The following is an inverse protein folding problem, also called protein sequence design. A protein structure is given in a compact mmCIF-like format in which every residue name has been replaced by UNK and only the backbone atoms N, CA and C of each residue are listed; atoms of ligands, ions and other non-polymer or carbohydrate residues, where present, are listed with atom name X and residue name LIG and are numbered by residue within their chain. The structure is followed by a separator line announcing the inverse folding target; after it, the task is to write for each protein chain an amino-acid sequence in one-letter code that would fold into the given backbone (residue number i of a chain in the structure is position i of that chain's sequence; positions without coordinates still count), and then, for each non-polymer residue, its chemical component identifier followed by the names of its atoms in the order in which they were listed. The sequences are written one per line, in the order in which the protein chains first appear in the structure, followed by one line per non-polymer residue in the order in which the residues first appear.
data_IF_150406829051
#
_entry.id   IF_150406829051
#
_cell.length_a   1.000
_cell.length_b   1.000
_cell.length_c   1.000
_cell.angle_alpha   90.00
_cell.angle_beta   90.00
_cell.angle_gamma   90.00
#
_symmetry.space_group_name_H-M   'P 1'
#
loop_
_entity.id
_entity.type
_entity.pdbx_description
1 polymer ?
#
# COMPACT_ATOMS: atom_id res chain seq x y z
N UNK A 1 -2.51 1.12 17.25
CA UNK A 1 -1.01 1.06 16.81
C UNK A 1 -0.20 0.75 17.94
N UNK A 2 -0.02 1.81 18.79
CA UNK A 2 0.61 2.81 19.99
C UNK A 2 1.21 0.67 20.54
N UNK A 3 0.05 0.57 21.19
CA UNK A 3 -0.14 -1.21 22.11
C UNK A 3 0.84 -1.64 21.61
N UNK A 4 0.50 -2.27 20.10
CA UNK A 4 1.25 -3.30 19.61
C UNK A 4 2.99 -3.38 18.96
N UNK A 5 3.62 -1.94 19.14
CA UNK A 5 4.70 -1.71 18.54
C UNK A 5 5.17 -1.81 20.51
N UNK A 6 4.35 -1.19 21.71
CA UNK A 6 5.08 -1.63 22.79
C UNK A 6 5.20 -3.33 23.32
N UNK A 7 4.13 -3.90 22.92
CA UNK A 7 3.93 -5.90 23.05
C UNK A 7 4.60 -6.22 22.44
N UNK A 8 4.85 -6.04 21.15
CA UNK A 8 5.65 -7.13 20.23
C UNK A 8 6.63 -7.66 19.82
N UNK A 9 6.67 -8.97 19.91
CA UNK A 9 8.03 -10.15 20.17
C UNK A 9 8.79 -9.84 18.94
N UNK A 10 9.53 -9.37 18.78
CA UNK A 10 10.75 -9.41 17.38
C UNK A 10 11.48 -10.43 17.36
N UNK A 11 11.51 -11.32 16.57
CA UNK A 11 12.36 -12.61 16.65
C UNK A 11 13.92 -12.02 15.72
N UNK A 12 14.90 -12.62 15.67
CA UNK A 12 16.15 -12.57 15.18
C UNK A 12 15.88 -13.04 13.57
N UNK A 13 14.96 -13.47 13.01
CA UNK A 13 14.74 -13.09 11.20
C UNK A 13 14.17 -12.32 11.23
N UNK A 14 12.78 -11.93 11.88
CA UNK A 14 12.56 -10.50 11.91
C UNK A 14 13.36 -9.09 11.73
N UNK A 15 14.39 -9.41 12.66
CA UNK A 15 15.19 -8.35 13.13
C UNK A 15 16.17 -8.54 11.73
N UNK A 16 16.75 -9.18 11.07
CA UNK A 16 17.43 -9.42 10.19
C UNK A 16 16.81 -8.88 8.93
N UNK A 17 15.27 -9.30 8.71
CA UNK A 17 14.68 -9.02 7.40
C UNK A 17 14.30 -7.41 7.22
N UNK A 18 14.25 -6.91 8.87
CA UNK A 18 13.85 -5.84 8.49
C UNK A 18 15.25 -4.32 8.13
N UNK A 19 15.96 -5.23 8.48
CA UNK A 19 17.62 -4.21 8.46
C UNK A 19 18.21 -4.52 6.89
N UNK A 20 17.70 -5.76 6.45
CA UNK A 20 17.64 -5.88 5.00
C UNK A 20 16.35 -4.89 3.91
N UNK A 21 15.50 -4.68 4.64
CA UNK A 21 15.03 -3.91 4.06
C UNK A 21 15.33 -2.52 3.97
N UNK A 22 15.51 -1.99 5.41
CA UNK A 22 16.48 -0.77 5.69
C UNK A 22 17.55 -0.48 4.41
N UNK A 23 18.60 -1.35 4.33
CA UNK A 23 19.58 -1.60 3.59
C UNK A 23 18.82 -0.79 1.55
N UNK A 24 18.13 -1.80 1.21
CA UNK A 24 17.11 -1.37 0.01
C UNK A 24 16.49 -0.63 -0.37
N UNK A 25 15.92 0.27 1.19
CA UNK A 25 15.13 1.53 0.93
C UNK A 25 16.38 2.83 0.95
N UNK A 26 17.76 2.23 1.36
CA UNK A 26 18.67 2.95 1.38
C UNK A 26 18.58 4.08 3.03
N UNK A 27 18.27 3.59 4.45
CA UNK A 27 18.02 4.11 5.66
C UNK A 27 19.03 2.95 6.02
N UNK A 28 19.56 3.41 7.12
CA UNK A 28 20.54 2.89 8.06
C UNK A 28 19.57 2.98 10.27
N UNK A 29 18.83 3.08 9.91
CA UNK A 29 18.02 3.40 11.25
C UNK A 29 17.00 2.56 11.62
N UNK A 30 16.22 2.28 12.34
CA UNK A 30 14.94 1.38 12.72
C UNK A 30 13.68 1.82 12.44
N UNK A 31 13.18 2.35 11.43
CA UNK A 31 11.95 2.81 10.80
C UNK A 31 10.79 3.00 11.92
N UNK A 32 10.88 1.58 12.85
CA UNK A 32 9.38 0.99 13.69
C UNK A 32 9.71 2.62 14.67
N UNK A 33 10.97 2.76 14.80
CA UNK A 33 11.30 3.99 16.24
C UNK A 33 10.58 5.56 15.84
N UNK A 34 10.82 5.94 14.67
CA UNK A 34 10.42 6.46 13.82
C UNK A 34 8.78 6.75 13.56
N UNK A 35 8.56 5.40 13.03
CA UNK A 35 6.82 5.53 13.33
C UNK A 35 6.16 5.41 14.13
N UNK A 36 7.11 5.11 15.69
CA UNK A 36 6.15 5.18 16.75
C UNK A 36 5.91 6.36 17.65
N UNK A 37 7.01 7.21 17.22
CA UNK A 37 7.29 8.84 17.92
C UNK A 37 5.95 9.79 17.01
N UNK A 38 6.11 9.70 15.65
CA UNK A 38 5.49 10.45 14.86
C UNK A 38 3.69 10.17 15.21
N UNK A 39 3.33 8.46 15.06
CA UNK A 39 2.01 8.07 15.35
C UNK A 39 1.60 8.92 16.60
N UNK A 40 2.17 8.88 17.88
CA UNK A 40 1.27 9.39 18.94
C UNK A 40 1.52 10.92 19.16
N UNK A 41 1.50 11.78 17.84
CA UNK A 41 1.44 12.81 17.55
C UNK A 41 0.49 13.46 16.22
N UNK A 42 0.06 12.06 16.18
CA UNK A 42 -0.95 12.55 14.27
C UNK A 42 -2.32 12.60 14.74
N UNK A 43 -2.76 13.66 14.42
CA UNK A 43 -4.17 13.78 14.37
C UNK A 43 -4.99 13.81 13.07
N UNK A 44 -6.01 13.53 13.34
CA UNK A 44 -7.34 13.55 11.72
C UNK A 44 -7.08 14.53 11.09
N UNK A 45 -6.40 15.80 11.44
CA UNK A 45 -6.24 16.76 10.38
C UNK A 45 -4.56 16.42 9.19
N UNK A 46 -4.01 15.75 10.45
CA UNK A 46 -2.48 15.56 9.57
C UNK A 46 -3.37 14.32 8.52
N UNK A 47 -3.71 12.85 9.00
CA UNK A 47 -4.56 11.82 8.29
C UNK A 47 -5.16 12.76 7.24
N UNK A 48 -6.25 13.64 6.98
CA UNK A 48 -6.59 14.39 6.15
C UNK A 48 -5.73 15.27 5.01
N UNK A 49 -4.87 16.02 5.28
CA UNK A 49 -3.99 16.63 4.88
C UNK A 49 -3.03 16.08 3.46
N UNK A 50 -2.29 14.25 4.62
CA UNK A 50 -1.82 13.24 3.68
C UNK A 50 -2.68 12.40 2.62
N UNK A 51 -3.83 12.07 2.88
CA UNK A 51 -4.95 11.85 1.97
C UNK A 51 -4.84 12.81 0.91
N UNK A 52 -5.50 14.55 1.04
CA UNK A 52 -5.58 15.07 0.29
C UNK A 52 -4.30 15.26 -0.59
N UNK A 53 -3.11 15.41 -0.44
CA UNK A 53 -1.54 15.15 -0.84
C UNK A 53 -1.19 14.34 -1.82
N UNK A 54 -1.42 12.97 -0.86
CA UNK A 54 -0.91 11.78 -1.68
C UNK A 54 -1.81 10.86 -2.38
N UNK A 55 -2.97 11.16 -2.33
CA UNK A 55 -4.28 9.92 -2.59
C UNK A 55 -5.29 10.75 -3.34
N UNK A 56 -5.74 11.85 -3.14
CA UNK A 56 -6.93 12.65 -3.20
C UNK A 56 -6.41 13.00 -4.93
N UNK A 57 -7.50 13.19 -5.86
CA UNK A 57 -7.20 13.25 -7.23
C UNK A 57 -6.19 12.86 -8.00
N UNK A 58 -5.25 11.61 -7.80
CA UNK A 58 -4.87 10.90 -8.69
C UNK A 58 -5.99 9.96 -9.50
N UNK A 59 -4.96 9.76 -10.91
CA UNK A 59 -5.69 8.63 -11.93
C UNK A 59 -5.88 6.88 -10.88
N UNK A 60 -7.03 6.49 -10.94
CA UNK A 60 -6.95 5.38 -10.13
C UNK A 60 -7.13 4.48 -11.15
N UNK A 61 -6.20 3.52 -11.16
CA UNK A 61 -6.25 2.19 -11.60
C UNK A 61 -6.94 1.05 -11.35
N UNK A 62 -8.29 0.95 -11.69
CA UNK A 62 -9.41 -0.32 -10.94
C UNK A 62 -8.88 -1.53 -11.86
N UNK A 63 -8.59 -2.60 -11.21
CA UNK A 63 -8.17 -3.82 -11.53
C UNK A 63 -9.33 -4.64 -10.98
N UNK A 64 -10.54 -5.30 -12.12
CA UNK A 64 -11.56 -6.43 -11.76
C UNK A 64 -10.80 -7.31 -11.86
N UNK A 65 -10.80 -8.53 -11.20
CA UNK A 65 -10.69 -9.85 -11.13
C UNK A 65 -11.89 -10.50 -11.15
N UNK A 66 -12.77 -11.19 -12.32
CA UNK A 66 -13.41 -12.07 -12.44
C UNK A 66 -13.86 -12.97 -13.83
N UNK A 67 -14.94 -13.59 -13.88
CA UNK A 67 -15.15 -14.45 -14.69
C UNK A 67 -15.98 -13.16 -15.80
N UNK A 68 -15.61 -13.18 -16.99
CA UNK A 68 -15.82 -12.36 -17.89
C UNK A 68 -17.63 -12.41 -18.18
N UNK A 69 -17.74 -13.48 -17.96
CA UNK A 69 -19.54 -13.75 -18.24
C UNK A 69 -20.00 -13.04 -16.83
N UNK A 70 -19.67 -12.71 -15.67
CA UNK A 70 -20.40 -12.41 -14.60
C UNK A 70 -20.27 -11.13 -14.62
N UNK A 71 -19.82 -10.23 -15.18
CA UNK A 71 -18.91 -8.94 -14.75
C UNK A 71 -20.18 -8.12 -16.04
N UNK A 72 -20.66 -6.85 -15.14
CA UNK A 72 -21.91 -5.88 -15.90
C UNK A 72 -20.42 -4.77 -16.91
N UNK A 73 -20.03 -5.13 -17.65
CA UNK A 73 -19.33 -4.28 -18.64
C UNK A 73 -19.81 -2.82 -19.15
N UNK A 74 -21.48 -2.82 -19.08
CA UNK A 74 -22.00 -1.67 -18.96
C UNK A 74 -21.89 -0.79 -17.71
N UNK A 75 -21.65 -1.20 -16.61
CA UNK A 75 -21.37 -0.34 -15.30
C UNK A 75 -20.22 -0.38 -15.65
N UNK A 76 -19.04 -1.18 -15.87
CA UNK A 76 -17.58 -0.77 -15.55
C UNK A 76 -17.62 0.39 -17.02
N UNK A 77 -18.12 0.23 -18.09
CA UNK A 77 -17.70 1.77 -18.78
C UNK A 77 -17.74 2.91 -18.43
N UNK A 78 -19.05 3.25 -17.35
CA UNK A 78 -18.74 4.09 -16.44
C UNK A 78 -17.63 4.93 -15.96
N UNK A 79 -17.18 4.06 -15.76
CA UNK A 79 -15.54 4.39 -14.97
C UNK A 79 -14.26 4.92 -15.82
N UNK A 80 -14.58 4.40 -17.06
CA UNK A 80 -13.62 4.50 -18.05
C UNK A 80 -13.27 3.72 -18.91
N UNK A 81 -12.34 3.67 -19.80
CA UNK A 81 -11.90 2.67 -20.90
C UNK A 81 -11.18 1.33 -20.66
N UNK A 82 -12.14 0.16 -20.94
CA UNK A 82 -11.80 -0.99 -20.57
C UNK A 82 -10.64 -1.67 -20.80
N UNK A 83 -9.65 -2.07 -20.71
CA UNK A 83 -8.57 -2.58 -21.54
C UNK A 83 -8.31 -4.17 -20.73
N UNK A 84 -8.68 -5.02 -21.77
CA UNK A 84 -8.57 -6.72 -20.88
C UNK A 84 -7.53 -6.76 -21.00
N UNK A 85 -6.38 -7.33 -20.37
CA UNK A 85 -5.21 -7.86 -19.80
C UNK A 85 -5.21 -9.97 -20.19
N UNK A 86 -4.55 -9.83 -21.14
CA UNK A 86 -4.07 -11.50 -21.42
C UNK A 86 -3.30 -11.88 -20.38
N UNK A 87 -2.79 -13.13 -20.44
CA UNK A 87 -1.97 -14.07 -19.61
C UNK A 87 -0.31 -13.27 -20.28
N UNK A 88 -0.09 -12.90 -21.46
CA UNK A 88 0.96 -12.41 -21.93
C UNK A 88 0.99 -10.94 -21.60
N UNK A 89 0.40 -10.27 -21.36
CA UNK A 89 0.59 -8.42 -20.98
C UNK A 89 0.79 -8.74 -19.22
N UNK A 90 0.44 -9.72 -18.95
CA UNK A 90 0.41 -9.80 -17.23
C UNK A 90 1.92 -10.47 -16.93
N UNK A 91 2.26 -11.10 -17.34
CA UNK A 91 3.48 -12.01 -17.34
C UNK A 91 4.75 -12.46 -18.34
N UNK A 92 4.37 -11.63 -19.40
CA UNK A 92 5.69 -11.41 -20.31
C UNK A 92 6.29 -12.73 -21.25
N UNK A 93 4.98 -13.81 -21.34
CA UNK A 93 5.63 -14.97 -22.30
C UNK A 93 4.82 -14.95 -23.55
#
# INVERSE_FOLDING_TARGET
IEQKFRTERITKSKLLSSYENAIKIGIDYDIRESVYNEVKDMDMTTLLNFHNSHISGENRVVMVLGSKENLDLEVLKNYGEIKFLSLEDIFGY
#
